data_IF_641638816686
#
_entry.id   IF_641638816686
#
_cell.length_a   1.000
_cell.length_b   1.000
_cell.length_c   1.000
_cell.angle_alpha   90.00
_cell.angle_beta   90.00
_cell.angle_gamma   90.00
#
_symmetry.space_group_name_H-M   'P 1'
#
loop_
_entity.id
_entity.type
_entity.pdbx_description
1 polymer ?
#
# COMPACT_ATOMS: atom_id res chain seq x y z
N UNK A 1 -63.73 24.38 -131.74
CA UNK A 1 -62.18 24.03 -130.97
C UNK A 1 -61.68 24.43 -129.76
N UNK A 2 -62.42 24.52 -128.67
CA UNK A 2 -61.75 23.45 -127.62
C UNK A 2 -61.14 24.01 -126.84
N UNK A 3 -61.87 24.40 -125.13
CA UNK A 3 -61.77 23.67 -123.97
C UNK A 3 -60.15 23.18 -123.57
N UNK A 4 -59.34 24.15 -123.37
CA UNK A 4 -57.75 23.89 -123.19
C UNK A 4 -57.51 24.41 -121.76
N UNK A 5 -58.19 25.77 -121.37
CA UNK A 5 -57.50 26.38 -119.97
C UNK A 5 -57.94 25.95 -119.01
N UNK A 6 -59.06 25.52 -118.67
CA UNK A 6 -59.36 24.76 -117.64
C UNK A 6 -58.69 23.73 -116.81
N UNK A 7 -58.59 22.97 -117.31
CA UNK A 7 -57.73 21.73 -116.72
C UNK A 7 -55.92 21.85 -116.21
N UNK A 8 -55.42 23.27 -116.59
CA UNK A 8 -54.39 23.24 -116.74
C UNK A 8 -54.35 24.46 -115.12
N UNK A 9 -55.36 24.88 -114.89
CA UNK A 9 -55.61 25.75 -113.60
C UNK A 9 -55.99 25.11 -112.55
N UNK A 10 -56.54 23.58 -112.66
CA UNK A 10 -56.97 22.79 -111.78
C UNK A 10 -55.97 22.01 -111.10
N UNK A 11 -55.17 21.22 -112.60
CA UNK A 11 -53.85 20.43 -111.78
C UNK A 11 -53.04 21.50 -111.06
N UNK A 12 -52.63 22.64 -111.63
CA UNK A 12 -51.60 23.64 -110.98
C UNK A 12 -52.13 23.84 -109.63
N UNK A 13 -53.48 24.03 -109.28
CA UNK A 13 -54.17 24.32 -108.31
C UNK A 13 -54.00 22.95 -107.07
N UNK A 14 -54.73 21.87 -107.60
CA UNK A 14 -54.45 20.66 -107.06
C UNK A 14 -52.52 19.90 -107.07
N UNK A 15 -51.93 20.20 -107.63
CA UNK A 15 -50.52 20.07 -107.22
C UNK A 15 -49.79 21.10 -106.11
N UNK A 16 -50.23 22.52 -106.33
CA UNK A 16 -49.88 23.39 -105.35
C UNK A 16 -50.70 22.45 -103.77
N UNK A 17 -51.70 22.67 -103.65
CA UNK A 17 -52.67 21.94 -102.53
C UNK A 17 -51.83 20.57 -101.74
N UNK A 18 -51.73 19.64 -102.94
CA UNK A 18 -50.74 18.22 -102.10
C UNK A 18 -49.21 18.47 -101.99
N UNK A 19 -48.71 19.60 -103.15
CA UNK A 19 -47.20 20.04 -102.25
C UNK A 19 -47.24 20.66 -100.83
N UNK A 20 -48.53 21.83 -100.69
CA UNK A 20 -48.77 22.37 -99.22
C UNK A 20 -49.26 21.48 -98.08
N UNK A 21 -49.57 20.20 -98.84
CA UNK A 21 -49.98 19.28 -97.22
C UNK A 21 -48.92 18.42 -97.18
N UNK A 22 -48.18 18.02 -98.42
CA UNK A 22 -47.20 17.22 -97.55
C UNK A 22 -45.86 18.45 -97.55
N UNK A 23 -45.79 19.37 -97.49
CA UNK A 23 -44.96 20.24 -96.76
C UNK A 23 -45.41 20.10 -95.43
N UNK A 24 -46.89 20.72 -94.91
CA UNK A 24 -47.08 20.93 -93.49
C UNK A 24 -46.72 19.74 -92.99
N UNK A 25 -47.62 18.42 -93.67
CA UNK A 25 -46.79 16.84 -93.32
C UNK A 25 -45.58 16.61 -92.58
N UNK A 26 -44.71 17.27 -93.56
CA UNK A 26 -43.34 16.93 -93.22
C UNK A 26 -42.50 18.17 -92.04
N UNK A 27 -43.40 19.31 -92.08
CA UNK A 27 -42.80 20.09 -90.85
C UNK A 27 -43.76 19.89 -89.37
N UNK A 28 -44.70 18.41 -89.56
CA UNK A 28 -45.47 18.21 -88.37
C UNK A 28 -44.43 17.51 -87.76
N UNK A 29 -44.48 16.39 -88.76
CA UNK A 29 -43.03 15.08 -87.95
C UNK A 29 -42.33 15.90 -88.24
N UNK A 30 -41.68 17.03 -88.60
CA UNK A 30 -40.10 17.24 -87.92
C UNK A 30 -40.30 17.89 -86.39
N UNK A 31 -41.42 18.67 -86.45
CA UNK A 31 -41.46 19.18 -85.01
C UNK A 31 -42.10 18.09 -84.07
N UNK A 32 -42.97 16.79 -84.16
CA UNK A 32 -43.18 15.27 -82.97
C UNK A 32 -41.65 14.57 -82.96
N UNK A 33 -40.87 14.92 -84.28
CA UNK A 33 -39.45 14.25 -84.01
C UNK A 33 -38.97 14.75 -83.21
N UNK A 34 -38.86 16.15 -83.38
CA UNK A 34 -38.31 17.31 -82.30
C UNK A 34 -38.49 17.44 -81.41
N UNK A 35 -39.51 17.58 -80.71
CA UNK A 35 -40.52 17.61 -79.46
C UNK A 35 -40.35 16.10 -78.94
N UNK A 36 -39.76 14.95 -79.43
CA UNK A 36 -39.53 13.65 -78.87
C UNK A 36 -38.19 13.71 -78.39
N UNK A 37 -37.42 13.97 -79.25
CA UNK A 37 -35.89 14.61 -79.20
C UNK A 37 -35.64 15.31 -77.80
N UNK A 38 -36.46 16.58 -77.83
CA UNK A 38 -36.06 17.25 -76.59
C UNK A 38 -36.68 16.52 -75.35
N UNK A 39 -37.93 15.56 -75.42
CA UNK A 39 -38.62 15.35 -74.47
C UNK A 39 -37.61 14.38 -73.62
N UNK A 40 -36.79 13.34 -74.91
CA UNK A 40 -35.57 12.03 -74.18
C UNK A 40 -34.71 13.49 -73.28
N UNK A 41 -34.36 14.36 -73.81
CA UNK A 41 -33.18 14.98 -73.36
C UNK A 41 -33.46 15.92 -71.92
N UNK A 42 -34.38 16.29 -72.07
CA UNK A 42 -35.12 16.83 -70.63
C UNK A 42 -35.58 15.50 -69.47
N UNK A 43 -35.84 14.05 -69.35
CA UNK A 43 -36.00 13.08 -69.15
C UNK A 43 -34.79 12.55 -68.48
N UNK A 44 -33.46 12.60 -69.46
CA UNK A 44 -32.51 12.22 -69.35
C UNK A 44 -31.69 13.37 -68.30
N UNK A 45 -31.89 14.47 -68.40
CA UNK A 45 -31.37 16.01 -67.44
C UNK A 45 -32.20 15.07 -66.44
N UNK A 46 -32.84 15.07 -66.27
CA UNK A 46 -34.50 14.68 -64.91
C UNK A 46 -33.30 13.55 -64.17
N UNK A 47 -33.14 12.32 -64.76
CA UNK A 47 -32.83 11.19 -64.17
C UNK A 47 -31.20 11.30 -64.10
N UNK A 48 -30.57 12.14 -64.51
CA UNK A 48 -28.99 12.66 -64.26
C UNK A 48 -29.23 13.24 -62.86
N UNK A 49 -30.23 14.61 -62.97
CA UNK A 49 -29.93 14.92 -61.80
C UNK A 49 -31.03 14.67 -60.30
N UNK A 50 -31.44 13.42 -60.32
CA UNK A 50 -32.45 12.73 -59.17
C UNK A 50 -31.07 11.79 -59.00
N UNK A 51 -30.20 11.41 -60.09
CA UNK A 51 -29.17 10.43 -59.86
C UNK A 51 -28.15 11.20 -58.88
N UNK A 52 -27.76 12.52 -59.45
CA UNK A 52 -26.76 13.26 -57.85
C UNK A 52 -27.29 13.75 -57.37
N UNK A 53 -29.05 13.95 -57.35
CA UNK A 53 -29.76 14.04 -55.52
C UNK A 53 -29.45 13.09 -55.02
N UNK A 54 -29.41 11.66 -55.10
CA UNK A 54 -29.28 10.61 -54.75
C UNK A 54 -27.95 10.62 -54.04
N UNK A 55 -27.12 10.63 -55.04
CA UNK A 55 -25.67 10.48 -54.60
C UNK A 55 -25.13 11.78 -53.69
N UNK A 56 -25.43 12.71 -53.52
CA UNK A 56 -25.34 13.42 -52.55
C UNK A 56 -26.09 13.64 -51.31
N UNK A 57 -27.19 12.57 -51.54
CA UNK A 57 -27.84 12.28 -49.79
C UNK A 57 -27.07 10.91 -49.52
N UNK A 58 -26.75 10.13 -50.47
CA UNK A 58 -25.99 9.17 -49.55
C UNK A 58 -24.64 9.30 -49.29
N UNK A 59 -23.99 10.58 -49.80
CA UNK A 59 -22.63 11.50 -49.30
C UNK A 59 -23.04 12.23 -48.12
N UNK A 60 -24.16 12.44 -48.07
CA UNK A 60 -24.55 13.45 -46.63
C UNK A 60 -24.67 12.49 -45.34
N UNK A 61 -25.13 11.26 -45.88
CA UNK A 61 -25.65 10.51 -44.78
C UNK A 61 -24.01 9.29 -44.44
N UNK A 62 -23.05 9.37 -45.17
CA UNK A 62 -21.75 8.84 -44.64
C UNK A 62 -21.08 10.14 -44.02
N UNK A 63 -21.05 11.07 -44.34
CA UNK A 63 -20.40 12.37 -43.61
C UNK A 63 -20.87 12.47 -42.35
N UNK A 64 -22.66 11.86 -42.32
CA UNK A 64 -22.67 12.45 -40.81
C UNK A 64 -22.62 10.90 -40.22
N UNK A 65 -22.50 9.88 -40.46
CA UNK A 65 -22.37 8.66 -40.29
C UNK A 65 -20.34 9.08 -39.61
N UNK A 66 -19.72 9.50 -40.23
CA UNK A 66 -18.44 9.61 -40.04
C UNK A 66 -18.16 10.66 -38.65
N UNK A 67 -18.98 11.41 -38.52
CA UNK A 67 -19.31 12.58 -37.88
C UNK A 67 -19.74 11.45 -36.25
N UNK A 68 -20.40 11.33 -36.41
CA UNK A 68 -21.21 10.41 -35.54
C UNK A 68 -19.94 9.50 -34.61
N UNK A 69 -19.54 8.69 -35.57
CA UNK A 69 -18.38 8.02 -35.10
C UNK A 69 -16.96 8.67 -34.42
N UNK A 70 -16.29 9.46 -35.44
CA UNK A 70 -15.64 10.48 -34.30
C UNK A 70 -16.22 11.12 -33.12
N UNK A 71 -16.99 11.75 -33.07
CA UNK A 71 -17.32 11.95 -31.88
C UNK A 71 -17.91 10.66 -30.85
N UNK A 72 -18.33 9.46 -30.67
CA UNK A 72 -18.30 8.35 -30.73
C UNK A 72 -16.85 7.77 -29.62
N UNK A 73 -15.97 8.13 -30.98
CA UNK A 73 -14.36 8.02 -30.43
C UNK A 73 -13.76 9.12 -29.24
N UNK A 74 -14.24 10.22 -29.56
CA UNK A 74 -14.19 11.24 -27.93
C UNK A 74 -14.21 10.76 -27.13
N UNK A 75 -15.81 10.76 -26.78
CA UNK A 75 -16.41 10.00 -25.82
C UNK A 75 -15.43 9.12 -25.04
N UNK A 76 -15.14 8.08 -25.73
CA UNK A 76 -14.22 6.43 -25.56
C UNK A 76 -12.88 7.24 -25.02
N UNK A 77 -12.39 7.56 -25.54
CA UNK A 77 -10.70 8.53 -25.70
C UNK A 77 -11.11 8.68 -23.89
N UNK A 78 -12.35 10.31 -24.04
CA UNK A 78 -11.86 10.99 -22.64
C UNK A 78 -12.63 9.49 -21.39
N UNK A 79 -13.53 8.92 -21.69
CA UNK A 79 -13.59 7.99 -20.59
C UNK A 79 -12.69 7.10 -20.43
N UNK A 80 -11.54 6.52 -21.36
CA UNK A 80 -10.64 5.98 -20.72
C UNK A 80 -9.34 6.85 -20.07
N UNK A 81 -9.21 7.83 -20.87
CA UNK A 81 -8.21 8.88 -20.03
C UNK A 81 -8.70 8.85 -18.37
N UNK A 82 -10.02 9.40 -18.23
CA UNK A 82 -10.63 9.38 -17.04
C UNK A 82 -10.67 8.05 -15.93
N UNK A 83 -10.22 6.86 -16.19
CA UNK A 83 -10.07 5.60 -15.76
C UNK A 83 -8.76 5.81 -15.97
N UNK A 84 -7.82 5.69 -16.40
CA UNK A 84 -6.53 5.50 -15.88
C UNK A 84 -6.38 6.47 -14.75
N UNK A 85 -6.63 7.90 -14.99
CA UNK A 85 -6.16 8.70 -13.64
C UNK A 85 -6.73 8.37 -13.02
N UNK A 86 -8.18 7.45 -12.31
CA UNK A 86 -8.56 7.10 -11.16
C UNK A 86 -7.71 6.32 -10.63
N UNK A 87 -7.52 5.26 -11.57
CA UNK A 87 -6.41 4.08 -11.13
C UNK A 87 -5.48 4.68 -10.79
N UNK A 88 -4.56 5.77 -11.77
CA UNK A 88 -3.08 6.41 -11.25
C UNK A 88 -3.52 7.25 -9.82
N UNK A 89 -4.50 7.86 -9.90
CA UNK A 89 -5.07 8.05 -8.08
C UNK A 89 -5.36 7.40 -6.97
N UNK A 90 -5.12 6.03 -7.63
CA UNK A 90 -5.90 4.71 -6.44
C UNK A 90 -4.32 4.48 -5.81
N UNK A 91 -3.53 3.85 -7.16
CA UNK A 91 -2.69 3.49 -6.41
C UNK A 91 -1.70 4.28 -5.88
N UNK A 92 -1.27 5.74 -6.29
CA UNK A 92 -0.52 6.41 -5.33
C UNK A 92 -1.24 6.79 -3.73
N UNK A 93 -2.52 7.02 -3.86
CA UNK A 93 -3.26 6.79 -2.67
C UNK A 93 -2.59 5.63 -1.45
N UNK A 94 -2.97 4.29 -2.23
CA UNK A 94 -2.25 3.06 -1.68
C UNK A 94 -0.78 3.18 -0.80
N UNK A 95 -0.07 3.88 -2.42
CA UNK A 95 1.29 3.80 -1.84
C UNK A 95 1.91 4.93 -0.82
N UNK A 96 0.67 5.77 -0.54
CA UNK A 96 0.96 6.57 0.35
C UNK A 96 0.31 6.42 1.70
N UNK A 97 -0.39 5.58 1.64
CA UNK A 97 -0.78 4.62 3.16
C UNK A 97 -0.30 3.77 3.41
N UNK A 98 0.07 2.86 2.54
CA UNK A 98 1.53 1.53 3.09
C UNK A 98 2.86 2.59 3.69
N UNK A 99 2.94 3.60 3.22
CA UNK A 99 4.20 4.34 3.77
C UNK A 99 3.69 4.82 4.96
N UNK A 100 2.72 5.43 5.59
CA UNK A 100 2.05 6.32 6.52
C UNK A 100 1.97 4.68 7.74
N UNK A 101 1.40 3.70 7.42
CA UNK A 101 1.59 2.72 8.19
C UNK A 101 2.71 2.15 8.72
N UNK A 102 3.50 2.12 7.68
CA UNK A 102 5.42 1.92 7.97
C UNK A 102 5.52 3.12 9.02
N UNK A 103 5.62 3.96 8.42
CA UNK A 103 6.60 5.06 9.22
C UNK A 103 5.94 5.29 10.90
N UNK A 104 4.54 5.38 10.89
CA UNK A 104 4.11 4.71 12.00
C UNK A 104 5.00 3.39 13.19
N UNK A 105 5.07 2.56 12.48
CA UNK A 105 6.11 1.23 13.03
C UNK A 105 6.94 1.40 13.27
N UNK A 106 8.03 2.42 12.68
CA UNK A 106 9.34 2.99 12.38
C UNK A 106 9.28 3.70 13.96
N UNK A 107 8.28 4.52 14.05
CA UNK A 107 8.41 5.49 15.25
C UNK A 107 8.15 4.81 16.48
N UNK A 108 7.27 3.88 16.42
CA UNK A 108 6.45 3.12 17.61
C UNK A 108 8.05 1.81 17.59
N UNK A 109 8.81 1.36 16.80
CA UNK A 109 10.06 1.04 17.55
C UNK A 109 11.40 1.29 17.07
N UNK A 110 11.57 2.42 17.36
CA UNK A 110 12.47 3.31 17.72
C UNK A 110 12.33 4.29 18.71
N UNK A 111 11.45 3.93 19.30
CA UNK A 111 10.81 4.85 20.41
C UNK A 111 12.28 4.94 21.86
N UNK A 112 12.77 6.41 21.66
CA UNK A 112 13.98 6.19 22.70
C UNK A 112 15.51 5.62 22.50
N UNK A 113 15.34 5.12 21.07
CA UNK A 113 16.00 4.54 20.53
C UNK A 113 16.90 4.79 19.26
N UNK A 114 17.13 6.17 19.61
CA UNK A 114 17.85 7.13 18.33
C UNK A 114 19.14 8.05 18.62
N UNK A 115 20.07 8.54 17.90
CA UNK A 115 20.88 9.45 18.55
C UNK A 115 20.77 10.29 18.42
N UNK A 116 19.24 11.08 17.51
CA UNK A 116 18.98 12.40 17.56
C UNK A 116 17.06 12.30 17.59
N UNK A 117 16.67 12.26 18.28
CA UNK A 117 15.27 12.62 18.73
C UNK A 117 14.80 13.61 17.60
N UNK A 118 15.26 14.73 16.78
CA UNK A 118 14.77 15.19 15.97
C UNK A 118 14.43 14.83 14.88
N UNK A 119 14.75 13.53 14.09
CA UNK A 119 14.80 12.83 12.70
C UNK A 119 13.02 11.91 13.30
N UNK A 120 13.02 11.48 14.92
CA UNK A 120 11.53 10.98 14.88
C UNK A 120 10.78 12.46 14.91
N UNK A 121 11.19 13.33 15.23
CA UNK A 121 9.53 14.33 15.14
C UNK A 121 9.92 15.13 13.29
N UNK A 122 10.80 15.08 13.07
CA UNK A 122 10.21 15.29 11.27
C UNK A 122 9.68 13.93 10.92
N UNK A 123 10.05 12.87 10.97
CA UNK A 123 9.15 11.56 10.56
C UNK A 123 7.59 11.55 11.15
N UNK A 124 7.19 12.07 12.21
CA UNK A 124 6.06 12.48 12.96
C UNK A 124 5.10 13.65 12.15
N UNK A 125 5.93 14.97 12.32
CA UNK A 125 5.10 15.85 11.13
C UNK A 125 5.40 15.40 9.49
N UNK A 126 5.75 14.74 9.45
CA UNK A 126 5.39 14.29 7.74
C UNK A 126 4.74 13.41 7.78
N UNK A 127 4.49 12.45 8.70
CA UNK A 127 3.05 11.50 8.85
C UNK A 127 2.16 12.15 8.91
N UNK A 128 2.02 13.30 9.30
CA UNK A 128 0.62 14.20 9.66
C UNK A 128 -0.04 15.14 8.69
N UNK A 129 1.36 15.12 8.05
CA UNK A 129 0.64 16.20 6.74
C UNK A 129 0.30 14.84 5.80
N UNK A 130 0.80 13.52 5.67
CA UNK A 130 0.42 12.46 4.85
C UNK A 130 -1.16 11.77 5.00
N UNK A 131 -1.66 11.81 6.21
CA UNK A 131 -2.52 11.79 7.05
C UNK A 131 -4.02 12.46 6.79
N UNK A 132 -3.65 14.00 6.47
CA UNK A 132 -4.04 15.22 6.09
C UNK A 132 -4.42 14.97 4.60
N UNK A 133 -3.19 15.01 4.14
CA UNK A 133 -3.69 14.57 2.60
C UNK A 133 -4.37 13.23 2.44
N UNK A 134 -4.38 12.42 2.90
CA UNK A 134 -5.08 11.30 2.95
C UNK A 134 -6.67 11.50 3.26
N UNK A 135 -7.03 12.15 4.36
CA UNK A 135 -8.58 12.75 4.63
C UNK A 135 -9.23 13.57 3.61
N UNK A 136 -8.11 14.20 3.28
CA UNK A 136 -8.94 15.26 1.75
C UNK A 136 -8.96 15.01 0.57
N UNK A 137 -8.52 13.39 0.53
CA UNK A 137 -8.38 12.77 -0.93
C UNK A 137 -9.53 11.47 -0.68
N UNK A 138 -10.50 11.59 -0.57
CA UNK A 138 -11.65 10.21 -0.14
C UNK A 138 -11.72 9.17 -1.09
N UNK A 139 -11.40 7.76 -0.74
CA UNK A 139 -11.41 6.66 -1.74
C UNK A 139 -12.32 6.61 -2.65
N UNK A 140 -13.51 7.39 -2.04
CA UNK A 140 -14.80 7.36 -3.34
C UNK A 140 -14.81 8.58 -3.40
N UNK A 141 -14.32 9.12 -3.93
CA UNK A 141 -14.53 10.60 -4.73
C UNK A 141 -15.43 10.27 -5.99
N UNK A 142 -16.82 9.81 -5.89
CA UNK A 142 -16.98 9.91 -6.84
C UNK A 142 -16.98 10.01 -8.38
N UNK A 143 -17.10 10.18 -9.34
CA UNK A 143 -17.12 11.09 -10.76
C UNK A 143 -18.29 10.76 -10.96
N UNK A 144 -19.15 12.23 -10.18
CA UNK A 144 -20.46 12.44 -10.02
C UNK A 144 -20.96 12.63 -11.72
N UNK A 145 -21.65 11.84 -12.17
CA UNK A 145 -22.69 11.95 -13.37
C UNK A 145 -23.17 13.05 -13.37
N UNK A 146 -23.45 13.99 -13.82
CA UNK A 146 -23.95 15.07 -14.21
C UNK A 146 -23.95 16.53 -13.67
N UNK A 147 -22.31 16.91 -14.12
CA UNK A 147 -22.10 17.90 -13.58
C UNK A 147 -21.53 18.99 -15.08
N UNK A 148 -22.33 19.86 -15.62
CA UNK A 148 -22.15 20.59 -16.93
C UNK A 148 -20.70 21.25 -16.51
N UNK A 149 -20.26 21.54 -17.24
CA UNK A 149 -18.84 22.22 -17.65
C UNK A 149 -18.78 23.48 -16.93
N UNK A 150 -18.20 24.19 -16.25
CA UNK A 150 -18.34 25.13 -15.73
C UNK A 150 -17.49 25.27 -14.56
N UNK A 151 -16.34 25.02 -14.50
CA UNK A 151 -15.26 24.93 -13.04
C UNK A 151 -14.19 24.66 -12.92
N UNK A 152 -13.38 25.39 -13.89
CA UNK A 152 -11.53 25.54 -13.75
C UNK A 152 -11.03 25.66 -12.61
N UNK A 153 -11.90 25.48 -11.13
CA UNK A 153 -10.96 25.45 -10.10
C UNK A 153 -9.82 24.49 -9.96
N UNK A 154 -8.84 25.16 -9.71
CA UNK A 154 -7.66 24.34 -9.16
C UNK A 154 -7.76 23.58 -8.21
N UNK A 155 -7.67 22.07 -8.60
CA UNK A 155 -7.47 20.84 -7.71
C UNK A 155 -6.34 21.19 -6.62
N UNK A 156 -7.52 21.42 -5.16
CA UNK A 156 -6.36 21.91 -4.32
C UNK A 156 -5.05 21.46 -4.33
N UNK A 157 -3.98 21.88 -4.00
CA UNK A 157 -2.76 21.05 -4.57
C UNK A 157 -2.10 19.92 -3.43
N UNK A 158 -3.13 19.69 -2.52
CA UNK A 158 -2.58 18.66 -1.71
C UNK A 158 -3.46 17.16 -2.28
N UNK A 159 -4.37 17.25 -3.25
CA UNK A 159 -4.99 16.01 -3.92
C UNK A 159 -4.08 15.33 -4.97
N UNK A 160 -2.93 16.10 -5.41
CA UNK A 160 -3.07 15.62 -6.56
C UNK A 160 -2.00 14.02 -6.92
N UNK A 161 -2.37 13.55 -7.82
CA UNK A 161 -1.33 12.53 -8.10
C UNK A 161 0.55 12.46 -7.65
N UNK A 162 0.81 14.17 -8.21
CA UNK A 162 1.89 14.34 -7.96
C UNK A 162 2.29 14.56 -6.51
N UNK A 163 1.75 15.21 -5.21
CA UNK A 163 1.55 15.59 -4.12
C UNK A 163 1.46 14.29 -3.53
N UNK A 164 0.92 13.05 -3.21
CA UNK A 164 0.78 11.78 -3.33
C UNK A 164 1.89 10.88 -3.12
N UNK A 165 2.47 10.91 -4.30
CA UNK A 165 3.54 10.24 -4.74
C UNK A 165 4.77 11.07 -3.84
N UNK A 166 5.19 12.73 -3.95
CA UNK A 166 6.15 13.49 -3.05
C UNK A 166 6.14 13.14 -1.52
N UNK A 167 4.57 13.18 -0.92
CA UNK A 167 4.56 12.58 0.62
C UNK A 167 4.82 11.41 0.48
N UNK A 168 4.50 10.58 -0.07
CA UNK A 168 4.60 9.28 -0.12
C UNK A 168 6.94 9.14 -0.20
N UNK A 169 7.12 9.73 -1.04
CA UNK A 169 9.01 9.42 -0.74
C UNK A 169 9.46 10.20 0.19
N UNK A 170 8.72 11.63 0.54
CA UNK A 170 9.19 12.10 1.94
C UNK A 170 8.85 11.55 3.26
N UNK A 171 7.88 10.67 3.35
CA UNK A 171 7.85 9.41 4.48
C UNK A 171 8.82 8.61 4.73
N UNK A 172 8.95 7.90 3.45
CA UNK A 172 10.04 6.84 2.66
C UNK A 172 11.95 7.55 3.51
N UNK A 173 11.81 8.74 2.86
CA UNK A 173 12.79 9.41 3.12
C UNK A 173 13.12 9.37 4.94
N UNK A 174 11.97 10.12 5.21
CA UNK A 174 12.00 10.29 6.51
C UNK A 174 12.34 9.04 7.60
N UNK A 175 11.79 7.75 7.10
CA UNK A 175 11.65 6.48 7.74
C UNK A 175 13.61 6.21 8.08
N UNK A 176 14.22 6.11 6.13
CA UNK A 176 15.67 6.33 6.93
C UNK A 176 16.85 6.68 7.21
N UNK A 177 16.29 8.07 7.55
CA UNK A 177 16.83 8.38 8.58
C UNK A 177 16.99 8.35 9.78
N UNK A 178 15.49 8.04 10.10
CA UNK A 178 15.22 7.27 11.73
C UNK A 178 15.91 6.17 11.54
N UNK A 179 15.97 5.42 10.50
CA UNK A 179 16.73 4.12 10.36
C UNK A 179 18.44 4.54 11.00
N UNK A 180 18.44 5.29 10.46
CA UNK A 180 20.03 5.69 10.31
C UNK A 180 20.49 5.87 11.62
N UNK A 181 19.64 6.77 12.47
CA UNK A 181 19.65 7.66 13.72
C UNK A 181 19.78 6.46 14.89
N UNK A 182 18.81 5.43 14.72
CA UNK A 182 18.84 3.74 15.17
C UNK A 182 20.00 3.51 15.27
N UNK A 183 20.44 2.88 14.05
CA UNK A 183 21.93 2.21 13.78
C UNK A 183 23.17 2.60 14.72
N UNK A 184 23.27 3.92 15.00
CA UNK A 184 24.16 5.01 15.53
C UNK A 184 23.92 4.62 16.63
N UNK A 185 22.42 4.57 17.55
CA UNK A 185 22.68 4.47 18.66
C UNK A 185 22.64 3.11 19.12
N UNK A 186 22.56 2.37 18.00
CA UNK A 186 23.01 1.11 18.37
C UNK A 186 24.40 0.34 18.61
N UNK A 187 24.93 1.07 17.19
CA UNK A 187 26.70 1.41 17.64
C UNK A 187 27.33 2.16 18.87
N UNK A 188 26.45 3.19 19.37
CA UNK A 188 26.87 3.93 20.41
C UNK A 188 27.01 3.09 21.91
N UNK A 189 25.99 2.15 21.83
CA UNK A 189 25.60 1.15 22.69
C UNK A 189 26.87 -0.25 22.74
N UNK A 190 26.84 -0.43 21.59
CA UNK A 190 27.82 -1.52 21.34
C UNK A 190 29.43 -1.29 22.00
N UNK A 191 30.05 0.14 21.30
CA UNK A 191 31.05 0.64 21.95
C UNK A 191 31.20 0.94 23.07
N UNK A 192 30.26 1.37 23.84
CA UNK A 192 30.01 1.26 24.99
C UNK A 192 30.66 -0.08 25.89
N UNK A 193 29.68 -0.48 25.87
CA UNK A 193 29.51 -2.45 26.36
C UNK A 193 31.38 -3.17 26.30
N UNK A 194 31.51 -2.91 24.83
CA UNK A 194 33.09 -2.73 24.68
C UNK A 194 34.27 -2.04 25.88
N UNK A 195 34.10 -1.18 25.52
CA UNK A 195 34.49 -0.22 26.66
C UNK A 195 34.61 -0.41 28.25
N UNK A 196 33.64 -1.31 28.62
CA UNK A 196 33.05 -1.47 29.44
C UNK A 196 33.72 -2.80 30.26
N UNK A 197 33.47 -3.80 29.40
CA UNK A 197 33.93 -5.53 28.90
C UNK A 197 36.09 -4.84 29.18
N UNK A 198 36.44 -4.24 28.90
CA UNK A 198 37.97 -4.14 29.45
C UNK A 198 38.29 -3.70 30.45
N UNK A 199 37.26 -3.61 31.38
CA UNK A 199 37.54 -3.09 32.91
C UNK A 199 37.53 -4.41 33.71
N UNK A 200 38.51 -4.96 34.34
CA UNK A 200 38.40 -6.32 35.44
C UNK A 200 37.51 -6.06 36.43
N UNK A 201 36.43 -6.92 36.45
CA UNK A 201 35.94 -6.78 38.11
C UNK A 201 36.65 -8.12 39.04
N UNK A 202 36.41 -7.96 40.43
CA UNK A 202 36.83 -8.69 41.04
C UNK A 202 36.04 -10.34 41.35
N UNK A 203 36.69 -11.21 41.42
CA UNK A 203 36.13 -12.74 41.28
C UNK A 203 34.68 -12.84 41.98
N UNK A 204 34.11 -13.64 41.69
CA UNK A 204 32.65 -13.90 42.52
C UNK A 204 33.00 -14.58 43.84
N UNK A 205 32.01 -14.61 45.34
CA UNK A 205 31.82 -15.12 46.12
C UNK A 205 31.41 -16.55 46.07
N UNK A 206 31.68 -18.01 46.03
CA UNK A 206 30.48 -18.89 45.57
C UNK A 206 29.69 -19.10 46.36
N UNK A 207 28.33 -19.48 45.93
CA UNK A 207 27.11 -19.93 46.40
C UNK A 207 27.46 -21.00 47.24
N UNK A 208 26.57 -21.36 48.53
CA UNK A 208 26.10 -21.99 49.36
C UNK A 208 24.56 -22.81 48.82
N UNK A 209 24.72 -24.08 48.62
CA UNK A 209 23.71 -24.43 48.22
C UNK A 209 22.59 -24.85 49.47
N UNK A 210 21.76 -23.83 50.21
CA UNK A 210 20.93 -24.25 51.09
C UNK A 210 19.85 -23.27 51.23
N UNK A 211 18.63 -24.15 50.93
CA UNK A 211 17.41 -22.83 51.18
C UNK A 211 17.04 -22.42 52.73
N UNK A 212 17.04 -20.89 52.60
CA UNK A 212 16.56 -20.44 53.64
C UNK A 212 15.52 -19.27 52.67
N UNK A 213 14.36 -18.77 53.86
CA UNK A 213 13.50 -18.07 53.31
C UNK A 213 14.66 -16.30 53.64
N UNK A 214 15.09 -15.61 52.99
CA UNK A 214 16.02 -14.98 52.75
C UNK A 214 15.12 -13.94 52.22
N UNK A 215 14.22 -13.21 53.33
CA UNK A 215 13.24 -12.42 52.77
C UNK A 215 13.49 -11.17 51.70
N UNK A 216 15.12 -11.20 51.27
CA UNK A 216 15.56 -10.43 50.14
C UNK A 216 15.44 -10.82 48.91
N UNK A 217 15.48 -12.28 48.62
CA UNK A 217 15.12 -12.88 47.15
C UNK A 217 13.62 -13.44 46.90
N UNK A 218 12.55 -12.78 47.88
CA UNK A 218 11.06 -12.50 47.93
C UNK A 218 10.94 -12.08 46.94
N UNK A 219 10.38 -12.52 45.51
CA UNK A 219 9.13 -11.70 44.29
C UNK A 219 8.45 -10.67 45.02
N UNK A 220 8.45 -9.77 44.46
CA UNK A 220 6.97 -8.50 44.70
C UNK A 220 5.72 -9.28 43.91
N UNK A 221 5.92 -10.26 42.94
CA UNK A 221 4.65 -10.67 42.20
C UNK A 221 4.05 -11.53 43.51
N UNK A 222 3.26 -11.40 43.74
CA UNK A 222 2.14 -11.86 44.02
C UNK A 222 0.40 -12.37 43.61
N UNK A 223 0.59 -12.25 41.51
CA UNK A 223 -0.25 -13.17 40.75
C UNK A 223 -0.07 -14.36 40.56
N UNK A 224 -1.27 -14.86 39.64
CA UNK A 224 -1.08 -16.33 39.40
C UNK A 224 -0.17 -16.67 38.54
N UNK A 225 0.21 -17.59 38.39
CA UNK A 225 1.83 -17.91 37.97
C UNK A 225 1.46 -18.12 36.17
N UNK A 226 2.09 -17.92 35.70
CA UNK A 226 2.48 -17.30 34.12
C UNK A 226 3.49 -18.37 33.51
N UNK A 227 3.80 -18.90 32.37
CA UNK A 227 4.65 -19.91 32.03
C UNK A 227 4.53 -19.70 30.34
N UNK A 228 5.69 -19.78 29.77
CA UNK A 228 6.30 -19.84 28.67
C UNK A 228 5.37 -20.65 27.08
N UNK A 229 4.97 -19.68 26.33
CA UNK A 229 4.42 -20.35 25.46
C UNK A 229 4.72 -21.75 24.25
N UNK A 230 4.21 -23.12 24.23
CA UNK A 230 4.80 -23.56 23.07
C UNK A 230 4.96 -22.40 21.52
N UNK A 231 5.21 -22.98 20.23
CA UNK A 231 5.07 -22.29 19.09
C UNK A 231 3.51 -22.37 18.62
N UNK A 232 2.64 -21.34 18.17
CA UNK A 232 1.37 -21.52 18.18
C UNK A 232 1.39 -22.39 17.24
N UNK A 233 0.36 -23.52 16.90
CA UNK A 233 0.15 -24.46 16.15
C UNK A 233 -1.12 -23.37 14.93
N UNK A 234 -0.35 -23.65 13.92
CA UNK A 234 -1.30 -22.82 12.36
C UNK A 234 -1.10 -21.14 12.88
N UNK A 235 0.01 -20.76 14.06
CA UNK A 235 0.30 -19.51 13.44
C UNK A 235 0.35 -18.75 12.03
N UNK A 236 -0.04 -17.51 11.91
CA UNK A 236 -0.08 -16.52 10.86
C UNK A 236 1.55 -15.82 11.14
N UNK A 237 2.22 -15.79 11.87
CA UNK A 237 3.32 -14.82 12.39
C UNK A 237 3.31 -13.50 13.11
N UNK A 238 1.88 -13.31 13.26
CA UNK A 238 1.56 -12.34 14.38
C UNK A 238 1.98 -12.07 15.68
N UNK A 239 1.72 -11.13 16.29
CA UNK A 239 2.51 -11.25 17.62
C UNK A 239 1.42 -11.68 18.92
N UNK A 240 1.34 -13.11 19.06
CA UNK A 240 1.42 -13.93 20.44
C UNK A 240 0.44 -15.06 18.98
N UNK A 241 0.90 -15.25 17.85
CA UNK A 241 0.66 -15.99 16.64
C UNK A 241 1.91 -16.42 16.31
N UNK A 242 2.77 -16.81 16.48
CA UNK A 242 3.73 -17.63 16.10
C UNK A 242 4.24 -19.06 15.50
N UNK A 243 4.10 -19.30 14.58
CA UNK A 243 4.48 -20.83 13.92
C UNK A 243 5.33 -21.02 14.25
N UNK A 244 5.77 -22.40 14.56
CA UNK A 244 7.20 -23.15 14.98
C UNK A 244 8.28 -22.92 13.54
N UNK A 245 7.75 -23.19 12.83
CA UNK A 245 8.97 -22.12 11.59
C UNK A 245 9.76 -20.77 11.47
N UNK A 246 9.14 -20.06 12.57
CA UNK A 246 9.73 -19.18 13.53
C UNK A 246 10.16 -19.13 14.42
N UNK A 247 10.21 -20.21 15.32
CA UNK A 247 10.77 -20.42 16.53
C UNK A 247 11.91 -21.44 16.57
N UNK A 248 12.71 -21.38 17.94
CA UNK A 248 13.62 -21.89 17.73
C UNK A 248 13.99 -22.18 19.28
N UNK A 249 13.75 -23.57 20.57
CA UNK A 249 13.56 -23.87 21.48
C UNK A 249 15.35 -23.41 22.01
N UNK A 250 15.33 -23.41 22.63
CA UNK A 250 16.51 -23.13 23.88
C UNK A 250 17.43 -24.63 24.36
N UNK A 251 18.45 -24.71 23.98
CA UNK A 251 19.58 -26.18 24.29
C UNK A 251 19.31 -26.15 25.85
N UNK A 252 18.85 -25.25 26.85
CA UNK A 252 18.98 -25.24 28.25
C UNK A 252 17.71 -24.69 29.06
N UNK A 253 17.10 -25.43 29.90
CA UNK A 253 15.88 -25.10 30.87
C UNK A 253 14.93 -25.39 30.28
N UNK A 254 13.88 -25.58 30.97
CA UNK A 254 12.58 -25.84 31.04
C UNK A 254 11.44 -24.74 31.53
N UNK A 255 10.56 -24.22 31.61
CA UNK A 255 9.56 -23.87 32.64
C UNK A 255 9.08 -24.97 33.35
N UNK A 256 8.17 -24.37 34.85
CA UNK A 256 7.92 -25.16 35.76
C UNK A 256 7.07 -26.61 35.05
N UNK A 257 6.29 -26.28 34.44
CA UNK A 257 5.40 -27.28 33.24
C UNK A 257 6.05 -28.19 32.20
N UNK A 258 7.54 -27.86 32.01
CA UNK A 258 8.06 -28.89 31.51
C UNK A 258 8.08 -28.35 29.63
N UNK A 259 8.05 -27.07 29.88
CA UNK A 259 7.73 -26.44 28.59
C UNK A 259 9.10 -25.82 27.86
N UNK A 260 9.95 -26.02 26.83
CA UNK A 260 10.75 -25.14 26.15
C UNK A 260 10.74 -23.81 26.78
N UNK A 261 12.22 -23.20 26.73
CA UNK A 261 11.53 -21.21 26.27
C UNK A 261 12.30 -21.63 24.62
N UNK A 262 11.21 -20.75 23.91
CA UNK A 262 11.17 -20.34 22.47
C UNK A 262 11.12 -19.25 22.10
N UNK A 263 11.75 -19.11 21.04
CA UNK A 263 12.12 -17.34 20.99
C UNK A 263 11.97 -17.05 19.41
N UNK A 264 12.49 -16.12 18.73
CA UNK A 264 12.64 -16.15 17.37
C UNK A 264 14.32 -16.54 17.30
N UNK A 265 14.31 -17.82 15.84
CA UNK A 265 15.13 -18.43 15.87
C UNK A 265 16.91 -17.76 15.67
N UNK A 266 17.04 -16.34 15.26
CA UNK A 266 17.97 -15.30 15.36
C UNK A 266 18.07 -15.20 17.14
N UNK A 267 17.06 -14.81 17.71
CA UNK A 267 16.85 -14.46 18.89
C UNK A 267 17.43 -15.40 19.72
N UNK A 268 17.02 -16.76 19.87
CA UNK A 268 17.51 -17.83 20.10
C UNK A 268 18.57 -17.99 20.35
N UNK A 269 19.19 -18.12 18.70
CA UNK A 269 21.01 -18.35 18.48
C UNK A 269 21.73 -17.45 19.20
N UNK A 270 21.01 -15.86 19.34
CA UNK A 270 22.11 -14.98 20.07
C UNK A 270 21.77 -15.29 21.53
N UNK A 271 21.30 -15.49 22.08
CA UNK A 271 20.62 -16.38 23.92
C UNK A 271 21.30 -17.32 23.87
N UNK A 272 21.37 -18.15 23.34
CA UNK A 272 22.69 -19.56 23.46
C UNK A 272 24.25 -18.95 23.84
N UNK A 273 24.23 -17.86 22.37
CA UNK A 273 26.54 -17.84 22.65
C UNK A 273 26.09 -16.32 24.02
N UNK A 274 24.89 -15.81 24.52
CA UNK A 274 25.05 -14.93 25.58
C UNK A 274 25.23 -16.34 27.10
N UNK A 275 23.97 -17.38 26.65
CA UNK A 275 24.36 -17.90 28.05
C UNK A 275 25.80 -18.50 28.23
N UNK A 276 26.66 -18.86 27.20
CA UNK A 276 27.60 -19.91 26.84
C UNK A 276 28.68 -18.35 27.87
N UNK A 277 28.68 -17.45 27.77
CA UNK A 277 29.48 -15.99 28.17
C UNK A 277 28.95 -16.02 29.27
N UNK A 278 27.46 -16.55 30.31
CA UNK A 278 27.20 -16.09 30.73
C UNK A 278 27.57 -17.29 32.38
N UNK A 279 27.51 -18.40 31.45
CA UNK A 279 27.95 -19.93 32.18
C UNK A 279 29.49 -19.98 32.60
N UNK A 280 30.10 -19.37 31.92
CA UNK A 280 31.65 -18.94 31.81
C UNK A 280 31.42 -17.99 33.08
N UNK A 281 31.43 -16.51 32.97
CA UNK A 281 30.97 -15.59 34.58
C UNK A 281 30.60 -16.49 35.77
N UNK A 282 29.24 -16.77 35.55
CA UNK A 282 29.07 -17.67 37.14
C UNK A 282 28.54 -19.15 37.36
N UNK A 283 29.36 -19.38 36.67
CA UNK A 283 29.54 -21.32 36.65
C UNK A 283 28.23 -21.55 36.69
N UNK A 284 26.89 -21.39 36.15
CA UNK A 284 25.38 -22.16 35.66
C UNK A 284 24.99 -20.92 34.96
N UNK A 285 23.67 -21.88 33.99
CA UNK A 285 23.21 -21.43 32.90
C UNK A 285 22.14 -19.71 33.62
N UNK A 286 21.87 -19.12 33.00
CA UNK A 286 21.39 -18.16 32.69
C UNK A 286 19.52 -18.77 33.03
N UNK A 287 19.31 -18.05 34.08
CA UNK A 287 17.92 -18.76 34.39
C UNK A 287 16.68 -17.88 33.34
N UNK A 288 15.47 -18.38 33.19
CA UNK A 288 14.60 -18.20 32.45
C UNK A 288 13.72 -18.34 32.88
N UNK A 289 12.91 -17.39 32.77
CA UNK A 289 10.80 -17.44 33.12
C UNK A 289 9.98 -17.43 32.26
N UNK A 290 10.20 -15.86 31.66
CA UNK A 290 9.10 -16.23 30.60
C UNK A 290 9.76 -15.69 28.92
N UNK A 291 9.77 -16.32 28.00
CA UNK A 291 9.84 -15.93 26.59
C UNK A 291 8.80 -15.88 25.41
N UNK A 292 8.62 -16.92 24.34
CA UNK A 292 7.58 -16.17 23.81
C UNK A 292 6.12 -16.20 24.12
N UNK A 293 5.36 -15.46 24.40
CA UNK A 293 3.81 -15.93 25.02
C UNK A 293 2.97 -15.67 23.88
N UNK A 294 2.13 -16.99 24.22
CA UNK A 294 1.15 -16.38 22.29
C UNK A 294 0.27 -16.07 22.92
N UNK A 295 -1.25 -15.45 22.05
CA UNK A 295 -2.23 -14.49 23.03
C UNK A 295 -2.75 -14.49 23.27
N UNK A 296 -3.29 -15.79 23.51
CA UNK A 296 -4.35 -16.15 24.21
C UNK A 296 -3.79 -16.28 26.46
N UNK A 297 -2.56 -16.32 26.47
CA UNK A 297 -2.08 -16.49 27.37
C UNK A 297 -1.68 -14.99 27.71
N UNK A 298 -1.51 -13.92 26.51
CA UNK A 298 -1.42 -12.95 26.91
C UNK A 298 -2.94 -11.62 27.51
N UNK A 299 -3.71 -12.49 26.66
CA UNK A 299 -5.35 -11.95 27.32
C UNK A 299 -5.29 -12.37 29.21
N UNK A 300 -5.07 -13.68 29.46
CA UNK A 300 -5.26 -13.70 30.77
C UNK A 300 -3.89 -13.24 31.51
N UNK A 301 -3.00 -13.04 31.26
CA UNK A 301 -2.06 -11.68 31.84
C UNK A 301 -2.24 -10.43 32.14
N UNK A 302 -3.23 -10.21 31.00
CA UNK A 302 -3.77 -8.60 30.84
C UNK A 302 -5.78 -8.96 31.60
N UNK A 303 -6.13 -9.73 32.09
CA UNK A 303 -7.00 -9.70 32.69
C UNK A 303 -6.54 -9.93 34.22
N UNK A 304 -5.33 -10.60 34.45
CA UNK A 304 -5.17 -10.79 35.73
C UNK A 304 -4.24 -9.36 36.39
N UNK A 305 -3.38 -9.03 35.48
CA UNK A 305 -2.28 -7.59 35.90
C UNK A 305 -2.81 -6.62 35.70
N UNK A 306 -4.03 -6.00 34.55
CA UNK A 306 -4.48 -5.00 34.37
C UNK A 306 -4.08 -4.58 33.52
N UNK A 307 -3.45 -3.11 33.28
CA UNK A 307 -2.39 -2.30 32.91
C UNK A 307 -0.77 -2.77 33.04
N UNK A 308 -0.72 -3.35 33.46
CA UNK A 308 0.42 -3.38 33.61
C UNK A 308 1.11 -4.75 32.76
N UNK A 309 0.44 -5.50 32.24
CA UNK A 309 0.57 -6.61 31.14
C UNK A 309 0.51 -5.82 29.89
N UNK A 310 1.33 -6.04 28.86
CA UNK A 310 0.69 -4.82 27.58
C UNK A 310 -0.42 -5.69 27.15
N UNK A 311 -0.67 -4.93 26.15
CA UNK A 311 -2.40 -5.14 25.54
C UNK A 311 -1.97 -6.32 24.78
N UNK A 312 -3.32 -7.42 24.74
CA UNK A 312 -3.21 -8.80 23.65
C UNK A 312 -2.16 -8.25 22.15
N UNK A 313 -1.64 -8.57 21.40
CA UNK A 313 -1.41 -8.55 20.41
C UNK A 313 -0.12 -7.26 20.18
N UNK A 314 0.15 -6.69 21.46
CA UNK A 314 0.94 -5.96 21.52
C UNK A 314 2.65 -5.84 22.32
N UNK A 315 2.24 -7.05 22.91
CA UNK A 315 3.67 -7.29 23.97
C UNK A 315 5.12 -7.90 22.71
N UNK A 316 6.04 -7.49 23.39
CA UNK A 316 7.62 -7.91 22.60
C UNK A 316 7.82 -9.55 23.10
N UNK A 317 7.22 -10.00 24.47
CA UNK A 317 7.21 -11.12 24.11
C UNK A 317 6.47 -12.08 23.23
N UNK A 318 4.97 -11.81 22.83
CA UNK A 318 4.03 -12.12 21.50
C UNK A 318 5.30 -11.68 20.41
N UNK A 319 6.38 -10.83 20.23
CA UNK A 319 7.07 -11.19 18.68
C UNK A 319 8.22 -12.14 18.98
N UNK A 320 8.65 -12.74 19.57
CA UNK A 320 8.98 -13.69 20.10
C UNK A 320 10.76 -13.39 20.42
N UNK A 321 10.80 -11.96 20.64
CA UNK A 321 11.98 -11.10 20.76
C UNK A 321 12.20 -10.80 22.11
N UNK A 322 11.34 -11.04 23.05
CA UNK A 322 11.73 -10.55 24.50
C UNK A 322 12.42 -11.71 25.46
N UNK A 323 12.83 -11.89 26.36
CA UNK A 323 12.98 -12.76 27.77
C UNK A 323 12.84 -11.94 29.16
N UNK A 324 12.58 -12.78 29.88
CA UNK A 324 12.23 -12.62 31.60
C UNK A 324 13.39 -13.33 31.99
N UNK A 325 13.70 -12.50 32.77
CA UNK A 325 14.74 -13.80 33.74
C UNK A 325 14.24 -13.81 35.22
N UNK A 326 14.52 -14.45 36.19
CA UNK A 326 13.42 -14.89 37.41
C UNK A 326 13.15 -13.25 37.96
N UNK A 327 12.14 -12.92 38.81
CA UNK A 327 11.78 -12.09 39.67
C UNK A 327 12.22 -12.30 40.94
N UNK A 328 13.76 -12.50 40.98
CA UNK A 328 14.36 -12.72 42.05
C UNK A 328 15.21 -11.76 42.45
N UNK A 329 14.69 -10.59 43.49
CA UNK A 329 15.82 -9.23 43.51
C UNK A 329 16.90 -9.22 44.25
N UNK A 330 17.39 -10.37 44.73
CA UNK A 330 18.82 -11.04 45.33
C UNK A 330 19.34 -11.41 44.26
N UNK A 331 18.98 -11.66 43.43
CA UNK A 331 19.76 -12.65 42.35
C UNK A 331 19.97 -11.42 40.75
N UNK A 332 18.57 -11.62 39.96
CA UNK A 332 18.16 -10.55 38.96
C UNK A 332 18.05 -9.37 39.55
N UNK A 333 17.79 -8.63 40.35
CA UNK A 333 17.46 -7.49 40.62
C UNK A 333 18.40 -6.28 40.24
N UNK A 334 18.07 -4.92 40.58
CA UNK A 334 18.88 -3.95 39.97
C UNK A 334 20.28 -4.09 40.63
N UNK A 335 21.46 -3.68 40.20
CA UNK A 335 22.63 -3.50 40.52
C UNK A 335 22.88 -5.11 41.26
N UNK A 336 22.17 -6.07 40.96
CA UNK A 336 23.00 -6.86 41.43
C UNK A 336 24.20 -7.65 40.40
N UNK A 337 25.12 -8.52 40.83
CA UNK A 337 26.36 -8.74 39.97
C UNK A 337 25.56 -9.47 38.49
N UNK A 338 24.34 -10.37 38.52
CA UNK A 338 23.94 -10.91 37.23
C UNK A 338 23.34 -9.79 36.57
N UNK A 339 22.67 -8.90 36.92
CA UNK A 339 21.66 -7.93 36.52
C UNK A 339 22.64 -7.29 35.74
N UNK A 340 23.84 -6.57 36.38
CA UNK A 340 24.85 -5.46 35.89
C UNK A 340 25.76 -5.76 34.99
N UNK A 341 25.72 -7.69 34.72
CA UNK A 341 26.50 -8.00 33.53
C UNK A 341 25.59 -8.31 32.50
N UNK A 342 24.25 -8.60 32.91
CA UNK A 342 23.42 -8.63 31.89
C UNK A 342 23.32 -7.40 31.11
N UNK A 343 23.39 -6.51 31.59
CA UNK A 343 23.32 -4.90 30.72
C UNK A 343 24.04 -5.07 30.51
N UNK A 344 25.54 -4.61 31.08
CA UNK A 344 26.41 -4.22 30.36
C UNK A 344 27.05 -5.51 29.00
N UNK A 345 27.08 -6.69 29.18
CA UNK A 345 27.44 -7.72 28.14
C UNK A 345 26.45 -8.14 27.44
N UNK A 346 25.09 -8.19 27.93
CA UNK A 346 23.70 -8.26 27.00
C UNK A 346 23.65 -8.00 25.37
N UNK A 347 24.35 -6.28 25.86
CA UNK A 347 24.10 -6.19 24.31
C UNK A 347 25.11 -6.74 22.97
N UNK A 348 25.93 -6.93 23.44
CA UNK A 348 27.22 -7.74 22.56
C UNK A 348 26.76 -8.47 21.89
N UNK A 349 25.60 -9.43 22.61
CA UNK A 349 24.82 -10.43 21.99
C UNK A 349 23.67 -10.21 21.50
N UNK A 350 23.59 -8.92 21.27
CA UNK A 350 21.99 -8.43 20.73
C UNK A 350 21.06 -8.05 21.78
N UNK A 351 21.23 -8.05 23.21
CA UNK A 351 20.06 -8.74 24.30
C UNK A 351 20.32 -6.99 24.84
N UNK A 352 19.42 -6.35 24.84
CA UNK A 352 18.95 -4.73 26.13
C UNK A 352 18.23 -5.27 26.84
N UNK A 353 18.70 -4.39 28.12
CA UNK A 353 17.52 -3.87 28.54
C UNK A 353 16.39 -2.81 28.09
N UNK A 354 15.98 -2.76 28.04
CA UNK A 354 15.10 -1.16 26.99
C UNK A 354 15.03 -0.43 28.43
N UNK A 355 14.67 1.18 28.12
CA UNK A 355 15.21 2.41 28.62
C UNK A 355 13.83 2.51 30.24
N UNK A 356 13.05 2.21 29.26
CA UNK A 356 11.69 2.32 30.16
C UNK A 356 11.86 0.96 31.01
N UNK A 357 12.73 -0.26 30.92
CA UNK A 357 12.72 -1.03 31.61
C UNK A 357 13.81 -0.91 33.04
N UNK A 358 14.88 0.17 33.07
CA UNK A 358 15.54 0.62 33.70
C UNK A 358 15.29 0.75 35.09
N UNK A 359 16.46 1.03 35.86
CA UNK A 359 16.13 1.86 37.30
C UNK A 359 15.93 2.99 36.77
N UNK A 360 14.69 3.63 37.61
CA UNK A 360 14.32 4.81 37.39
C UNK A 360 13.52 4.93 36.13
N UNK A 361 13.43 4.10 34.72
CA UNK A 361 12.32 4.43 33.87
C UNK A 361 11.24 3.94 33.80
N UNK A 362 10.02 4.52 33.06
CA UNK A 362 8.85 4.69 32.90
C UNK A 362 7.62 3.47 33.00
N UNK A 363 8.38 2.43 33.14
CA UNK A 363 7.98 0.83 33.48
C UNK A 363 9.41 -0.16 34.30
N UNK A 364 10.04 0.13 35.33
CA UNK A 364 10.95 -0.33 35.70
C UNK A 364 10.95 -1.83 36.24
N UNK A 365 11.20 -2.76 35.21
CA UNK A 365 11.86 -3.94 34.82
C UNK A 365 12.89 -4.99 35.15
N UNK A 366 13.70 -4.92 35.92
CA UNK A 366 14.84 -5.51 36.24
C UNK A 366 14.81 -7.11 35.61
N UNK A 367 13.82 -7.67 35.60
CA UNK A 367 13.69 -8.60 34.81
C UNK A 367 13.39 -8.88 33.25
N UNK A 368 13.01 -8.31 32.49
CA UNK A 368 13.05 -7.69 31.09
C UNK A 368 13.98 -7.22 29.92
N UNK A 369 13.92 -8.32 29.27
CA UNK A 369 15.24 -8.15 28.09
C UNK A 369 14.62 -7.97 26.76
N UNK A 370 15.46 -7.18 25.60
CA UNK A 370 14.77 -7.52 24.42
C UNK A 370 16.16 -7.39 23.60
N UNK A 371 15.97 -8.52 22.45
CA UNK A 371 16.59 -9.01 21.48
C UNK A 371 16.20 -7.60 20.10
N UNK A 372 17.70 -7.03 20.10
CA UNK A 372 17.31 -5.73 18.77
C UNK A 372 18.35 -6.10 17.86
N UNK A 373 19.16 -7.70 17.52
CA UNK A 373 20.03 -7.46 16.13
C UNK A 373 21.49 -7.61 16.58
#
# INVERSE_FOLDING_TARGET
MASGTSRRTAHRTARRTARRVAVAGAVVLCVLAGAAVGVGVLDGRRDAAAADAQASASASVAAQALADDAAAREVAAARASASLAATTRQEARSALLAAVEDGGATLDATDGEVADDAVRDALAQVLQRAKHALESTPQDAEAGEGGSAGGGGPAGEGGSVAALRTLAAEVLAARAAVAASHEEWVAARAARAREAARTPAPPPAGRDPGGSDDDRCRTTYDGPPFYTSPPTKGGDGSNGRLPGSMLAATSWGVDPKGTRYYLRTEATAALERLNVAFRAEFGHDLDLDLTYRDYATQVAMREALGSIAARPGTSKHGTGYALDVPELPCEYGYGTPQHTWLVGTGPSFGWVQPSWARQGGSNPEYWHFEYVG
#
